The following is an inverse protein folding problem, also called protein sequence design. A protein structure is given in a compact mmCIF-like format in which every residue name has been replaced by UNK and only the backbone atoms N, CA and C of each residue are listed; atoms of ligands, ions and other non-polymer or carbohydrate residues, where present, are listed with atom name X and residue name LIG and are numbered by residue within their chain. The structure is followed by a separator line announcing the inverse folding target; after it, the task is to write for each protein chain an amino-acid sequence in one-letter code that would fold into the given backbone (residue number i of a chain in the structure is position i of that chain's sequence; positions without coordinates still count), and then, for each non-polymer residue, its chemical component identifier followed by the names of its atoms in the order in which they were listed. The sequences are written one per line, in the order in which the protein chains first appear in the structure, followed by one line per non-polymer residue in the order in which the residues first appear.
data_IF_717781698631
#
_entry.id   IF_717781698631
#
_cell.length_a   1.000
_cell.length_b   1.000
_cell.length_c   1.000
_cell.angle_alpha   90.00
_cell.angle_beta   90.00
_cell.angle_gamma   90.00
#
_symmetry.space_group_name_H-M   'P 1'
#
loop_
_entity.id
_entity.type
_entity.pdbx_description
1 polymer ?
#
# COMPACT_ATOMS: atom_id res chain seq x y z
N UNK A 1 5.84 9.50 -1.10
CA UNK A 1 4.64 9.66 -1.56
C UNK A 1 4.56 11.22 -1.96
N UNK A 2 3.97 11.84 -0.70
CA UNK A 2 3.19 13.30 -0.32
C UNK A 2 4.76 14.12 -0.50
N UNK A 3 5.89 13.95 -0.42
CA UNK A 3 7.23 14.98 -0.41
C UNK A 3 7.56 14.55 -1.83
N UNK A 4 7.71 13.88 -2.35
CA UNK A 4 7.08 14.09 -4.11
C UNK A 4 6.66 14.61 -4.67
N UNK A 5 5.24 14.43 -4.25
CA UNK A 5 3.82 15.48 -5.09
C UNK A 5 4.37 16.83 -4.73
N UNK A 6 5.17 17.46 -3.48
CA UNK A 6 5.11 18.63 -2.70
C UNK A 6 6.21 19.33 -3.83
N UNK A 7 7.27 18.34 -4.26
CA UNK A 7 8.46 18.64 -4.86
C UNK A 7 7.99 18.97 -6.04
N UNK A 8 7.08 18.16 -6.74
CA UNK A 8 6.98 18.10 -8.75
C UNK A 8 5.96 19.03 -8.59
N UNK A 9 4.93 19.59 -6.89
CA UNK A 9 4.05 20.46 -7.47
C UNK A 9 2.74 19.81 -8.16
N UNK A 10 2.68 18.48 -8.09
CA UNK A 10 1.57 17.25 -8.49
C UNK A 10 0.46 17.09 -7.58
N UNK A 11 -0.77 16.50 -7.83
CA UNK A 11 -1.59 15.87 -6.58
C UNK A 11 -0.92 14.45 -6.12
N UNK A 12 -1.72 14.25 -5.28
CA UNK A 12 -0.76 12.64 -4.12
C UNK A 12 -2.66 12.18 -3.43
N UNK A 13 -2.32 11.51 -4.20
CA UNK A 13 -3.87 10.13 -3.78
C UNK A 13 -3.43 9.29 -2.88
N UNK A 14 -4.15 8.67 -2.22
CA UNK A 14 -4.11 7.33 -1.09
C UNK A 14 -5.34 6.68 -1.54
N UNK A 15 -4.60 5.55 -1.75
CA UNK A 15 -5.66 4.49 -2.20
C UNK A 15 -6.61 3.85 -0.58
N UNK A 16 -5.67 3.66 0.26
CA UNK A 16 -6.62 3.45 1.34
C UNK A 16 -7.35 4.60 1.94
N UNK A 17 -6.88 5.70 1.95
CA UNK A 17 -7.50 7.32 2.51
C UNK A 17 -9.06 7.41 1.64
N UNK A 18 -8.81 7.00 0.03
CA UNK A 18 -9.81 7.20 -0.97
C UNK A 18 -11.25 6.16 -0.80
N UNK A 19 -10.52 5.11 -0.10
CA UNK A 19 -11.57 3.59 0.04
C UNK A 19 -12.33 4.34 1.42
N UNK A 20 -11.34 4.58 2.47
CA UNK A 20 -12.05 5.09 3.79
C UNK A 20 -13.17 5.81 3.56
N UNK A 21 -12.30 7.29 3.12
CA UNK A 21 -13.09 8.41 2.70
C UNK A 21 -14.59 7.26 1.85
N UNK A 22 -15.11 7.04 1.05
CA UNK A 22 -15.89 6.32 0.09
C UNK A 22 -17.10 5.18 1.32
N UNK A 23 -16.35 4.62 2.44
CA UNK A 23 -16.90 3.67 3.15
C UNK A 23 -17.82 4.60 4.06
N UNK A 24 -16.96 5.80 4.30
CA UNK A 24 -17.12 6.13 5.88
C UNK A 24 -16.67 6.00 7.29
N UNK A 25 -15.83 4.69 6.61
CA UNK A 25 -15.40 3.59 8.13
C UNK A 25 -13.99 3.56 7.73
N UNK A 26 -12.99 2.84 8.93
CA UNK A 26 -11.96 2.51 8.50
C UNK A 26 -11.83 0.94 7.92
N UNK A 27 -10.90 0.69 6.89
CA UNK A 27 -10.61 -0.62 6.84
C UNK A 27 -10.61 -1.42 7.56
N UNK A 28 -9.62 -1.29 8.43
CA UNK A 28 -9.87 -2.22 9.77
C UNK A 28 -11.23 -2.73 10.32
N UNK A 29 -12.21 -1.78 10.17
CA UNK A 29 -13.46 -1.68 10.63
C UNK A 29 -14.28 -2.53 9.62
N UNK A 30 -14.20 -2.56 8.44
CA UNK A 30 -14.73 -2.80 7.05
C UNK A 30 -14.50 -4.37 7.37
N UNK A 31 -12.93 -4.72 7.66
CA UNK A 31 -13.04 -6.30 7.21
C UNK A 31 -13.21 -6.55 8.55
N UNK A 32 -13.40 -6.20 9.71
CA UNK A 32 -14.06 -7.20 10.84
C UNK A 32 -15.54 -7.34 10.58
N UNK A 33 -16.22 -6.70 9.77
CA UNK A 33 -17.40 -6.43 10.04
C UNK A 33 -18.12 -7.64 8.17
N UNK A 34 -17.25 -7.50 7.68
CA UNK A 34 -17.31 -8.02 6.19
C UNK A 34 -16.64 -8.97 5.72
N UNK A 35 -15.32 -8.95 5.99
CA UNK A 35 -14.56 -9.88 5.37
C UNK A 35 -13.67 -9.43 4.49
N UNK A 36 -12.07 -10.32 5.02
CA UNK A 36 -11.39 -9.49 3.38
C UNK A 36 -11.54 -9.60 2.26
N UNK A 37 -12.24 -10.65 2.10
CA UNK A 37 -12.42 -10.74 0.67
C UNK A 37 -13.37 -10.13 -0.26
N UNK A 38 -14.32 -9.17 0.36
CA UNK A 38 -15.35 -8.66 0.55
C UNK A 38 -14.47 -7.35 0.72
N UNK A 39 -13.29 -7.00 0.96
CA UNK A 39 -12.73 -5.50 0.60
C UNK A 39 -11.41 -5.64 0.14
N UNK A 40 -11.46 -7.00 -0.93
CA UNK A 40 -10.67 -7.11 -1.96
C UNK A 40 -11.33 -6.59 -2.96
N UNK A 41 -12.38 -7.08 -3.23
CA UNK A 41 -13.55 -6.77 -4.62
C UNK A 41 -13.55 -5.26 -4.40
N UNK A 42 -13.55 -4.76 -3.58
CA UNK A 42 -13.83 -3.10 -3.27
C UNK A 42 -12.54 -2.79 -3.49
N UNK A 43 -11.39 -2.90 -3.29
CA UNK A 43 -10.26 -2.78 -3.61
C UNK A 43 -9.73 -2.23 -4.78
N UNK A 44 -10.30 -3.66 -5.61
CA UNK A 44 -10.00 -3.43 -6.64
C UNK A 44 -10.98 -2.72 -7.79
N UNK A 45 -12.33 -2.69 -7.28
CA UNK A 45 -12.82 -1.27 -7.77
C UNK A 45 -12.29 -0.42 -7.86
N UNK A 46 -12.38 0.06 -6.73
CA UNK A 46 -11.47 1.61 -5.99
C UNK A 46 -10.43 1.69 -7.21
N UNK A 47 -9.33 0.86 -7.03
CA UNK A 47 -8.30 1.21 -7.94
C UNK A 47 -8.65 1.35 -9.13
N UNK A 48 -9.16 0.55 -9.73
CA UNK A 48 -9.72 1.05 -11.43
C UNK A 48 -10.16 2.21 -11.35
N UNK A 49 -11.07 2.79 -10.70
CA UNK A 49 -11.99 3.50 -10.61
C UNK A 49 -10.76 4.67 -10.68
N UNK A 50 -10.08 4.77 -9.42
CA UNK A 50 -8.91 5.50 -9.39
C UNK A 50 -8.29 5.98 -10.64
N UNK A 51 -7.60 4.67 -10.76
CA UNK A 51 -6.56 4.66 -12.12
C UNK A 51 -6.96 5.52 -13.71
N UNK A 52 -8.12 5.41 -13.19
CA UNK A 52 -9.48 6.37 -14.94
C UNK A 52 -9.61 7.56 -14.49
N UNK A 53 -9.36 7.66 -13.53
CA UNK A 53 -10.25 9.21 -12.92
C UNK A 53 -8.60 10.38 -12.46
N UNK A 54 -7.95 9.61 -12.00
CA UNK A 54 -6.82 10.94 -11.65
C UNK A 54 -5.85 11.38 -13.11
N UNK A 55 -5.45 12.62 -12.47
CA UNK A 55 -4.50 13.26 -13.71
C UNK A 55 -3.44 12.33 -14.14
N UNK A 56 -3.30 12.39 -15.27
CA UNK A 56 -1.42 11.63 -15.73
C UNK A 56 -0.72 12.51 -14.68
N UNK A 57 -0.21 13.52 -14.87
CA UNK A 57 0.50 14.15 -13.47
C UNK A 57 0.15 13.65 -11.88
N UNK A 58 0.43 12.65 -11.29
CA UNK A 58 0.03 12.84 -10.00
C UNK A 58 1.19 11.53 -9.45
N UNK A 59 0.66 11.42 -7.70
CA UNK A 59 1.69 10.37 -7.29
C UNK A 59 0.10 9.78 -6.38
N UNK A 60 0.13 8.35 -6.81
CA UNK A 60 -0.59 7.29 -6.36
C UNK A 60 0.46 6.64 -5.32
N UNK A 61 -0.29 6.33 -3.75
CA UNK A 61 0.01 5.45 -3.23
C UNK A 61 -0.51 4.30 -2.90
N UNK A 62 -0.54 2.89 -2.72
CA UNK A 62 -1.22 1.92 -2.38
C UNK A 62 -0.43 0.83 -1.20
N UNK A 63 -1.85 0.68 -0.93
CA UNK A 63 -1.56 -0.42 0.22
C UNK A 63 -1.00 -1.50 0.07
N UNK A 64 0.00 -1.85 1.14
CA UNK A 64 1.16 -3.16 1.29
C UNK A 64 -0.07 -4.55 0.48
N UNK A 65 -1.06 -4.25 0.60
CA UNK A 65 -1.78 -5.71 -0.18
C UNK A 65 -2.02 -5.52 -1.17
N UNK A 66 -2.36 -4.51 -1.49
CA UNK A 66 -2.96 -3.80 -3.04
C UNK A 66 -1.74 -4.77 -4.30
N UNK A 67 -0.68 -5.03 -4.65
CA UNK A 67 -0.17 -5.49 -5.65
C UNK A 67 -0.38 -6.94 -5.59
N UNK A 68 -0.35 -7.72 -4.48
CA UNK A 68 -0.37 -8.98 -4.61
C UNK A 68 -2.12 -10.01 -4.89
N UNK A 69 -3.29 -8.73 -5.01
CA UNK A 69 -4.42 -9.25 -5.57
C UNK A 69 -4.57 -9.10 -6.97
N UNK A 70 -5.57 -9.62 -7.47
CA UNK A 70 -5.76 -9.66 -9.00
C UNK A 70 -4.97 -9.68 -9.96
N UNK A 71 -5.09 -8.42 -11.16
CA UNK A 71 -4.03 -8.11 -11.82
C UNK A 71 -3.50 -6.52 -11.78
N UNK A 72 -3.37 -6.51 -10.10
CA UNK A 72 -3.19 -5.48 -9.69
C UNK A 72 -2.13 -4.73 -9.82
N UNK A 73 -0.63 -5.27 -9.59
CA UNK A 73 0.88 -4.82 -10.28
C UNK A 73 0.72 -4.75 -11.95
N UNK A 74 -0.19 -5.07 -13.02
CA UNK A 74 0.05 -5.28 -14.50
C UNK A 74 -0.73 -4.30 -14.64
N UNK A 75 -1.78 -3.38 -13.72
CA UNK A 75 -2.73 -2.64 -13.82
C UNK A 75 -1.95 -1.10 -13.69
N UNK A 76 -1.53 -1.29 -12.29
CA UNK A 76 -0.21 -0.17 -12.03
C UNK A 76 0.86 0.01 -12.96
N UNK A 77 1.64 -0.94 -13.35
CA UNK A 77 2.28 -0.84 -14.04
C UNK A 77 1.67 -0.41 -15.55
N UNK A 78 1.11 -0.83 -16.24
CA UNK A 78 0.37 0.04 -17.51
C UNK A 78 0.08 1.35 -17.46
N UNK A 79 -0.93 1.38 -15.75
CA UNK A 79 -1.19 3.14 -15.66
C UNK A 79 0.32 4.18 -15.59
N UNK A 80 1.27 3.60 -15.23
CA UNK A 80 2.22 4.75 -15.05
C UNK A 80 3.45 3.79 -14.46
N UNK A 81 4.53 4.65 -14.07
CA UNK A 81 5.83 4.41 -13.38
C UNK A 81 5.67 3.70 -11.97
N UNK A 82 6.22 2.75 -11.78
CA UNK A 82 6.17 1.71 -10.43
C UNK A 82 7.13 1.82 -9.41
N UNK A 83 6.92 2.44 -8.42
CA UNK A 83 8.40 2.55 -7.48
C UNK A 83 7.94 1.24 -6.31
N UNK A 84 8.84 0.54 -5.96
CA UNK A 84 8.75 -0.22 -5.16
C UNK A 84 9.84 0.38 -4.31
N UNK A 85 9.26 0.80 -3.19
CA UNK A 85 10.48 1.20 -1.41
C UNK A 85 10.56 0.12 -0.76
N UNK A 86 11.86 -0.84 -1.46
CA UNK A 86 12.68 -1.59 -0.84
C UNK A 86 13.06 -1.49 0.61
N UNK A 87 12.46 -1.75 1.86
CA UNK A 87 13.04 -1.23 2.87
C UNK A 87 13.29 -2.86 3.25
N UNK A 88 14.28 -3.12 4.45
CA UNK A 88 14.66 -3.89 5.05
C UNK A 88 13.46 -4.41 6.37
N UNK A 89 13.42 -5.76 6.52
CA UNK A 89 12.50 -6.15 7.33
C UNK A 89 12.88 -5.17 9.52
N UNK A 90 13.96 -5.17 9.42
CA UNK A 90 14.30 -4.77 10.90
C UNK A 90 13.73 -3.09 10.39
N UNK A 91 13.79 -2.65 9.41
CA UNK A 91 13.26 -0.85 9.45
C UNK A 91 11.92 -0.83 9.22
N UNK A 92 11.21 -1.98 8.67
CA UNK A 92 9.74 -1.79 8.75
C UNK A 92 9.19 -2.08 10.09
N UNK A 93 9.74 -3.33 10.89
CA UNK A 93 9.53 -3.54 12.31
C UNK A 93 9.62 -2.60 13.32
N UNK A 94 10.41 -1.84 12.68
CA UNK A 94 11.21 -0.63 13.94
C UNK A 94 9.45 0.26 13.49
N UNK A 95 9.35 1.01 12.14
CA UNK A 95 8.51 1.73 11.55
C UNK A 95 6.89 0.98 12.01
N UNK A 96 6.89 0.35 12.41
CA UNK A 96 5.64 -0.75 12.62
C UNK A 96 5.12 -0.48 13.80
N UNK A 97 5.84 -0.80 14.95
CA UNK A 97 6.32 -0.71 16.55
C UNK A 97 5.77 0.51 17.22
N UNK A 98 6.09 1.37 16.08
CA UNK A 98 5.93 3.51 16.49
C UNK A 98 4.38 3.34 15.59
N UNK A 99 3.94 2.68 15.29
CA UNK A 99 2.48 2.86 14.66
C UNK A 99 1.52 2.36 15.53
N UNK A 100 0.14 3.61 16.02
CA UNK A 100 -0.24 3.59 16.97
C UNK A 100 -1.78 3.02 16.57
N UNK A 101 -2.00 2.95 15.02
CA UNK A 101 -2.92 2.75 14.39
C UNK A 101 -3.01 1.45 14.20
N UNK A 102 -2.01 0.41 14.35
CA UNK A 102 -2.20 -0.84 13.81
C UNK A 102 -2.09 -2.36 14.77
N UNK A 103 -3.29 -2.12 15.61
CA UNK A 103 -3.27 -2.69 16.86
C UNK A 103 -3.62 -4.45 16.85
N UNK A 104 -3.16 -4.53 15.30
CA UNK A 104 -3.15 -6.67 15.46
C UNK A 104 -1.14 -6.60 15.28
N UNK A 105 -0.22 -5.86 14.95
CA UNK A 105 0.92 -5.99 14.67
C UNK A 105 1.84 -6.02 15.92
N UNK A 106 0.58 -4.63 17.29
CA UNK A 106 1.35 -4.49 18.50
C UNK A 106 0.84 -5.92 19.45
N UNK A 107 0.72 -6.82 19.01
CA UNK A 107 0.37 -8.17 19.88
C UNK A 107 1.04 -9.34 19.02
N UNK A 108 2.20 -8.78 18.40
CA UNK A 108 3.04 -10.17 17.70
C UNK A 108 4.16 -10.26 18.71
N UNK A 109 4.58 -11.39 19.30
CA UNK A 109 5.47 -11.60 20.05
C UNK A 109 7.00 -11.25 19.13
N UNK A 110 7.05 -11.67 18.14
CA UNK A 110 8.18 -11.39 16.85
C UNK A 110 7.53 -10.23 15.57
N UNK A 111 7.53 -9.24 15.96
CA UNK A 111 7.59 -8.18 14.64
C UNK A 111 8.56 -8.41 13.71
N UNK A 112 9.73 -8.84 13.78
CA UNK A 112 10.41 -8.85 12.45
C UNK A 112 9.91 -10.12 11.97
N UNK A 113 9.78 -11.23 12.50
CA UNK A 113 9.15 -12.41 11.75
C UNK A 113 7.99 -12.18 11.21
N UNK A 114 6.93 -11.52 11.78
CA UNK A 114 5.84 -11.00 10.96
C UNK A 114 5.88 -10.13 9.72
N UNK A 115 6.39 -9.45 10.06
CA UNK A 115 6.85 -8.82 8.88
C UNK A 115 7.58 -9.44 7.50
N UNK A 116 9.00 -10.42 7.94
CA UNK A 116 9.90 -10.84 7.23
C UNK A 116 8.65 -11.59 6.17
N UNK A 117 7.97 -12.52 6.78
CA UNK A 117 7.25 -13.61 6.30
C UNK A 117 6.19 -12.97 5.57
N UNK A 118 5.60 -11.47 5.73
CA UNK A 118 4.34 -10.89 4.53
C UNK A 118 5.21 -10.01 3.72
N UNK A 119 6.35 -9.69 3.97
CA UNK A 119 7.75 -9.48 2.87
C UNK A 119 7.97 -10.47 1.65
N UNK A 120 8.45 -11.75 2.42
CA UNK A 120 8.71 -13.07 1.49
C UNK A 120 7.61 -13.71 0.85
N UNK A 121 5.91 -13.33 0.86
CA UNK A 121 4.94 -13.57 0.30
C UNK A 121 4.71 -12.91 -0.58
N UNK A 122 4.94 -11.35 -0.68
CA UNK A 122 4.64 -9.83 -1.50
C UNK A 122 5.90 -9.40 -2.47
N UNK A 123 7.06 -10.14 -1.85
CA UNK A 123 8.12 -9.66 -2.64
C UNK A 123 7.69 -10.08 -4.35
N UNK A 124 7.59 -11.40 -4.57
CA UNK A 124 7.40 -11.69 -6.01
C UNK A 124 6.50 -10.57 -7.01
N UNK A 125 5.18 -10.01 -6.71
CA UNK A 125 4.87 -9.16 -6.89
C UNK A 125 5.37 -7.70 -6.59
N UNK A 126 6.34 -6.86 -5.77
CA UNK A 126 6.87 -5.85 -5.45
C UNK A 126 7.80 -6.03 -6.56
N UNK A 127 8.56 -6.92 -6.79
CA UNK A 127 9.46 -7.21 -7.74
C UNK A 127 9.21 -7.05 -9.59
N UNK A 128 7.87 -6.98 -9.53
CA UNK A 128 7.37 -6.51 -10.88
C UNK A 128 7.65 -4.95 -11.49
N UNK A 129 7.65 -4.25 -9.92
CA UNK A 129 7.64 -2.84 -10.26
C UNK A 129 8.82 -2.20 -10.88
N UNK A 130 8.74 -0.82 -12.11
CA UNK A 130 9.37 -0.85 -12.98
C UNK A 130 10.84 -0.10 -12.29
N UNK A 131 10.91 0.38 -11.19
CA UNK A 131 11.85 1.19 -10.67
C UNK A 131 11.58 0.20 -8.92
N UNK A 132 12.64 -0.04 -8.73
CA UNK A 132 12.91 -0.29 -7.13
C UNK A 132 14.01 0.46 -6.43
N UNK A 133 13.80 0.86 -5.10
CA UNK A 133 14.72 2.39 -4.42
C UNK A 133 14.66 1.76 -3.26
N UNK A 134 15.97 1.56 -2.51
CA UNK A 134 15.91 1.62 -1.03
C UNK A 134 15.42 2.41 -0.13
N UNK A 135 14.57 2.20 1.01
CA UNK A 135 13.25 2.98 1.11
C UNK A 135 14.03 3.12 3.07
N UNK A 136 15.14 2.18 3.20
CA UNK A 136 15.68 1.98 4.54
C UNK A 136 16.25 3.84 5.44
N UNK A 137 15.85 4.97 4.67
CA UNK A 137 16.66 6.23 5.22
C UNK A 137 15.38 6.89 4.89
N UNK A 138 14.24 6.77 4.77
CA UNK A 138 13.02 7.20 4.08
C UNK A 138 11.57 7.08 4.95
N UNK A 139 11.74 8.60 6.10
CA UNK A 139 10.65 8.84 6.96
C UNK A 139 9.52 9.62 6.15
#
# INVERSE_FOLDING_TARGET
GKAVSKLKNIPFYDLDQQIEDSLGTSIADFIEKKGELVFRKLEHEQLQSLLENIPEDSVLAVGGGTPVFYDHMDLLNHAGITIYLDVSVLELAKRLKNDVQRPLINNQDDLAEFVAKHLFERRPYYSLAKHRIKGDQLT
#
